data_IF_075650810312
#
_entry.id   IF_075650810312
#
_cell.length_a   1.000
_cell.length_b   1.000
_cell.length_c   1.000
_cell.angle_alpha   90.00
_cell.angle_beta   90.00
_cell.angle_gamma   90.00
#
_symmetry.space_group_name_H-M   'P 1'
#
loop_
_entity.id
_entity.type
_entity.pdbx_description
1 polymer ?
#
# COMPACT_ATOMS: atom_id res chain seq x y z
N UNK A 1 -6.91 2.24 19.94
CA UNK A 1 -5.28 3.11 20.56
C UNK A 1 -5.46 4.15 18.88
N UNK A 2 -5.99 5.43 18.53
CA UNK A 2 -5.81 5.96 17.79
C UNK A 2 -4.56 6.72 17.68
N UNK A 3 -3.83 6.47 16.49
CA UNK A 3 -2.53 7.34 15.86
C UNK A 3 -3.03 8.34 15.16
N UNK A 4 -3.68 9.64 15.68
CA UNK A 4 -3.82 10.70 15.43
C UNK A 4 -2.85 11.55 14.73
N UNK A 5 -1.97 10.96 13.89
CA UNK A 5 -0.87 11.67 13.09
C UNK A 5 -1.73 11.66 11.73
N UNK A 6 -1.51 12.87 11.63
CA UNK A 6 -1.96 13.75 10.33
C UNK A 6 -0.82 14.01 9.36
N UNK A 7 -0.82 13.54 8.15
CA UNK A 7 0.81 14.11 7.20
C UNK A 7 -0.31 14.75 6.46
N UNK A 8 0.96 15.62 5.13
CA UNK A 8 0.24 16.51 4.22
C UNK A 8 0.36 15.35 3.21
N UNK A 9 -0.43 15.30 2.00
CA UNK A 9 -0.25 14.81 0.94
C UNK A 9 0.32 15.45 -0.01
N UNK A 10 1.32 15.11 -0.69
CA UNK A 10 2.40 15.61 -1.81
C UNK A 10 1.68 15.38 -3.36
N UNK A 11 0.83 14.80 -3.04
CA UNK A 11 0.00 14.15 -4.55
C UNK A 11 -0.77 12.76 -4.41
N UNK A 12 -1.73 12.49 -5.55
CA UNK A 12 -2.02 10.97 -5.76
C UNK A 12 -1.60 10.31 -6.92
N UNK A 13 -1.41 9.22 -6.96
CA UNK A 13 -0.97 8.63 -8.47
C UNK A 13 -1.07 7.10 -8.30
N UNK A 14 -0.61 6.37 -9.25
CA UNK A 14 -0.92 4.75 -9.06
C UNK A 14 0.85 4.37 -8.74
N UNK A 15 0.62 3.22 -7.75
CA UNK A 15 2.12 2.51 -7.55
C UNK A 15 2.30 1.10 -7.59
N UNK A 16 3.03 0.98 -8.27
CA UNK A 16 3.47 -0.41 -9.04
C UNK A 16 4.22 -0.87 -7.99
N UNK A 17 3.68 -1.73 -6.98
CA UNK A 17 4.30 -2.63 -5.89
C UNK A 17 4.79 -4.19 -6.32
N UNK A 18 5.47 -4.26 -6.43
CA UNK A 18 6.74 -5.75 -6.96
C UNK A 18 6.70 -6.76 -5.66
N UNK A 19 6.10 -7.47 -5.65
CA UNK A 19 6.68 -9.34 -4.74
C UNK A 19 7.57 -9.88 -4.93
N UNK A 20 8.47 -10.29 -4.48
CA UNK A 20 9.28 -11.07 -4.35
C UNK A 20 8.39 -12.74 -5.12
N UNK A 21 7.79 -12.62 -4.98
CA UNK A 21 7.12 -13.56 -5.66
C UNK A 21 6.79 -13.39 -7.54
N UNK A 22 7.61 -12.21 -7.97
CA UNK A 22 7.57 -12.14 -9.37
C UNK A 22 5.90 -11.66 -9.46
N UNK A 23 5.21 -11.68 -8.51
CA UNK A 23 3.64 -10.89 -8.69
C UNK A 23 3.91 -9.01 -8.68
N UNK A 24 2.95 -8.26 -9.57
CA UNK A 24 3.03 -7.25 -9.43
C UNK A 24 1.22 -6.81 -9.20
N UNK A 25 1.17 -5.54 -8.09
CA UNK A 25 0.16 -5.25 -7.95
C UNK A 25 0.16 -3.69 -8.09
N UNK A 26 -0.84 -3.11 -8.99
CA UNK A 26 -0.69 -1.89 -8.80
C UNK A 26 -2.19 -0.88 -8.16
N UNK A 27 -1.68 -0.64 -7.49
CA UNK A 27 -2.39 0.78 -6.27
C UNK A 27 -2.91 1.30 -7.09
N UNK A 28 -4.05 2.39 -7.78
CA UNK A 28 -4.82 3.26 -7.83
C UNK A 28 -5.00 4.76 -6.76
N UNK A 29 -4.84 5.52 -7.53
CA UNK A 29 -5.21 7.06 -6.46
C UNK A 29 -4.85 6.49 -5.60
N UNK A 30 -3.69 6.57 -5.10
CA UNK A 30 -2.64 6.23 -3.89
C UNK A 30 -2.32 7.42 -3.26
N UNK A 31 -2.89 7.75 -2.09
CA UNK A 31 -2.06 9.60 -1.58
C UNK A 31 -1.14 9.15 -1.13
N UNK A 32 0.12 10.08 -1.78
CA UNK A 32 1.67 10.38 -1.56
C UNK A 32 1.77 11.03 -0.31
N UNK A 33 2.62 10.59 0.61
CA UNK A 33 2.56 11.09 2.06
C UNK A 33 3.75 11.14 2.45
N UNK A 34 5.30 11.70 2.09
CA UNK A 34 6.57 11.51 2.21
C UNK A 34 7.05 11.33 3.75
N UNK A 35 6.19 12.07 4.69
CA UNK A 35 6.66 11.60 5.91
C UNK A 35 5.97 10.67 6.61
N UNK A 36 4.82 9.68 5.65
CA UNK A 36 4.42 8.74 6.19
C UNK A 36 5.82 7.69 5.87
N UNK A 37 6.11 7.10 7.71
CA UNK A 37 7.59 6.17 7.14
C UNK A 37 7.22 4.57 7.23
N UNK A 38 5.66 4.19 7.22
CA UNK A 38 5.20 2.67 7.56
C UNK A 38 4.07 3.07 6.54
N UNK A 39 3.97 1.70 5.58
CA UNK A 39 2.89 1.36 4.59
C UNK A 39 2.42 0.53 5.45
N UNK A 40 1.22 -0.09 5.39
CA UNK A 40 0.50 -1.06 5.48
C UNK A 40 -0.35 -1.39 4.30
N UNK A 41 -0.33 -2.60 4.16
CA UNK A 41 -1.35 -3.46 2.91
C UNK A 41 -1.95 -4.63 3.79
N UNK A 42 -2.67 -4.88 3.63
CA UNK A 42 -3.78 -5.50 4.23
C UNK A 42 -4.02 -7.02 3.64
N UNK A 43 -3.07 -7.97 4.68
CA UNK A 43 -2.87 -8.78 3.79
C UNK A 43 -4.41 -10.23 3.13
N UNK A 44 -5.13 -9.88 4.27
CA UNK A 44 -6.90 -10.56 4.23
C UNK A 44 -7.10 -10.30 2.44
N UNK A 45 -7.04 -9.00 2.43
CA UNK A 45 -7.62 -8.32 1.04
C UNK A 45 -6.78 -9.42 -0.34
N UNK A 46 -5.02 -9.27 0.06
CA UNK A 46 -4.50 -9.56 -1.07
C UNK A 46 -4.69 -11.16 -1.47
N UNK A 47 -5.07 -12.10 0.00
CA UNK A 47 -5.04 -12.95 0.05
C UNK A 47 -6.45 -13.24 -0.90
N UNK A 48 -7.64 -12.66 -0.77
CA UNK A 48 -8.60 -12.65 -1.94
C UNK A 48 -8.92 -12.10 -3.22
N UNK A 49 -7.67 -11.34 -3.39
CA UNK A 49 -6.81 -11.36 -4.54
C UNK A 49 -5.96 -12.16 -5.12
N UNK A 50 -5.92 -13.37 -4.85
CA UNK A 50 -5.25 -14.04 -5.18
C UNK A 50 -3.50 -13.95 -4.53
N UNK A 51 -3.29 -13.36 -3.99
CA UNK A 51 -1.50 -12.69 -3.59
C UNK A 51 -1.47 -13.81 -2.42
N UNK A 52 -1.45 -15.10 -2.25
CA UNK A 52 -1.53 -16.04 -1.28
C UNK A 52 0.21 -16.35 -1.05
N UNK A 53 0.64 -16.23 0.35
CA UNK A 53 1.88 -16.23 0.84
C UNK A 53 2.01 -17.77 0.61
N UNK A 54 2.95 -18.53 0.30
CA UNK A 54 2.88 -20.30 -0.25
C UNK A 54 3.42 -20.39 1.15
#
# INVERSE_FOLDING_TARGET
>A
MGNAHTFNVAGIGDVELKFTSGKTLILKDVMHAPDMRKNLVSGFLLNKAGFSQT
#
